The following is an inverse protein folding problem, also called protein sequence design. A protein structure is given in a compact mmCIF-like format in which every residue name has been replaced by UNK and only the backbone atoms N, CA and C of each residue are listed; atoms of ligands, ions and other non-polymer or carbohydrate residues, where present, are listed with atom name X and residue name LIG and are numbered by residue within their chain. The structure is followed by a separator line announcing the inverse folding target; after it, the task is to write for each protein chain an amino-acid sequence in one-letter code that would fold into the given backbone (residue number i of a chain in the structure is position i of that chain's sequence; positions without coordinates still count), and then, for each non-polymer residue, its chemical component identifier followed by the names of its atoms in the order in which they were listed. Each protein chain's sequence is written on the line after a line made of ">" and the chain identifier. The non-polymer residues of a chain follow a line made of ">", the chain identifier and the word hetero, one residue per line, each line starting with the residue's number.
data_IF_231643036212
#
_entry.id   IF_231643036212
#
_cell.length_a   1.000
_cell.length_b   1.000
_cell.length_c   1.000
_cell.angle_alpha   90.00
_cell.angle_beta   90.00
_cell.angle_gamma   90.00
#
_symmetry.space_group_name_H-M   'P 1'
#
loop_
_entity.id
_entity.type
_entity.pdbx_description
1 polymer ?
#
# COMPACT_ATOMS: atom_id res chain seq x y z
N UNK A 1 -11.60 11.00 -7.81
CA UNK A 1 -10.26 10.82 -8.38
C UNK A 1 -9.27 9.90 -7.53
N UNK A 2 -9.38 8.59 -7.89
CA UNK A 2 -8.10 7.95 -7.20
C UNK A 2 -6.84 8.05 -7.98
N UNK A 3 -5.80 8.97 -7.03
CA UNK A 3 -4.31 8.87 -7.72
C UNK A 3 -3.64 7.61 -7.72
N UNK A 4 -3.15 7.34 -9.25
CA UNK A 4 -2.48 6.08 -9.36
C UNK A 4 -0.97 5.48 -8.80
N UNK A 5 -0.56 6.62 -7.62
CA UNK A 5 0.79 6.33 -6.62
C UNK A 5 0.11 6.04 -5.61
N UNK A 6 -1.28 6.48 -5.22
CA UNK A 6 -1.84 6.30 -3.81
C UNK A 6 -1.79 4.92 -3.70
N UNK A 7 -1.11 3.92 -3.13
CA UNK A 7 -1.72 2.97 -1.75
C UNK A 7 -2.56 3.26 -1.01
N UNK A 8 -3.51 2.31 -1.12
CA UNK A 8 -4.10 1.52 0.52
C UNK A 8 -3.51 1.13 1.30
N UNK A 9 -2.94 1.91 2.72
CA UNK A 9 -2.34 1.34 3.86
C UNK A 9 -3.30 1.40 5.11
N UNK A 10 -3.29 0.39 5.48
CA UNK A 10 -3.29 -0.25 6.64
C UNK A 10 -1.85 0.07 7.72
N UNK A 11 -1.88 0.66 8.67
CA UNK A 11 -0.46 0.43 9.23
C UNK A 11 -0.92 0.77 10.72
N UNK A 12 0.12 0.13 11.56
CA UNK A 12 -0.71 0.62 13.31
C UNK A 12 0.62 0.19 14.02
N UNK A 13 0.63 0.43 15.35
CA UNK A 13 1.48 -0.03 16.51
C UNK A 13 1.09 -1.42 16.89
N UNK A 14 2.00 -2.10 16.91
CA UNK A 14 1.74 -3.65 17.71
C UNK A 14 3.17 -3.59 18.38
N UNK A 15 2.51 -3.92 20.38
CA UNK A 15 4.03 -4.23 21.09
C UNK A 15 3.60 -5.51 22.15
N UNK A 16 4.23 -6.13 22.65
CA UNK A 16 4.29 -7.51 23.20
C UNK A 16 3.72 -7.52 24.73
N UNK A 17 2.88 -8.19 24.91
CA UNK A 17 2.43 -8.30 26.46
C UNK A 17 1.60 -7.55 26.76
N UNK A 18 0.78 -7.50 27.77
CA UNK A 18 -0.27 -6.50 28.38
C UNK A 18 -0.54 -5.67 28.69
N UNK A 19 0.59 -5.25 29.21
CA UNK A 19 1.11 -3.81 29.78
C UNK A 19 1.43 -2.99 28.69
N UNK A 20 1.16 -1.60 28.74
CA UNK A 20 1.57 0.06 27.82
C UNK A 20 3.06 -0.17 28.11
N UNK A 21 4.03 -0.40 26.82
CA UNK A 21 5.15 -0.47 26.87
C UNK A 21 5.93 0.63 27.14
N UNK A 22 5.49 2.06 26.99
CA UNK A 22 5.59 3.66 27.35
C UNK A 22 4.38 4.22 28.00
N UNK A 23 4.91 4.89 29.29
CA UNK A 23 3.65 6.22 29.44
C UNK A 23 3.39 7.00 28.64
N UNK A 24 2.63 6.55 27.44
CA UNK A 24 1.75 7.10 26.02
C UNK A 24 1.47 8.81 26.31
N UNK A 25 1.05 9.23 27.42
CA UNK A 25 0.72 10.30 27.98
C UNK A 25 2.15 11.19 28.19
N UNK A 26 2.83 10.31 28.62
CA UNK A 26 4.27 11.40 28.33
C UNK A 26 4.94 12.00 27.00
N UNK A 27 4.96 10.71 26.13
CA UNK A 27 5.01 11.15 24.62
C UNK A 27 4.09 12.59 24.21
N UNK A 28 2.89 12.27 24.08
CA UNK A 28 1.85 13.45 23.61
C UNK A 28 2.30 14.80 24.60
N UNK A 29 2.60 14.47 25.84
CA UNK A 29 3.25 15.95 26.00
C UNK A 29 4.33 16.59 25.49
N UNK A 30 5.15 15.39 25.10
CA UNK A 30 6.33 15.71 24.53
C UNK A 30 5.98 16.91 23.12
N UNK A 31 5.10 16.27 22.25
CA UNK A 31 4.47 17.11 21.41
C UNK A 31 4.30 18.58 21.70
N UNK A 32 4.03 19.05 22.84
CA UNK A 32 3.57 20.40 23.25
C UNK A 32 2.86 20.82 22.69
N UNK A 33 1.63 20.56 22.43
CA UNK A 33 0.53 20.81 21.39
C UNK A 33 -0.08 21.77 22.21
N UNK A 34 -1.33 22.86 21.32
CA UNK A 34 -2.17 23.70 21.86
C UNK A 34 -3.54 22.52 23.26
N UNK A 35 -3.66 22.93 23.75
CA UNK A 35 -4.62 22.59 24.76
C UNK A 35 -6.43 21.72 24.44
N UNK A 36 -6.39 22.76 23.54
CA UNK A 36 -7.72 22.44 22.43
C UNK A 36 -7.19 21.03 21.85
N UNK A 37 -6.60 20.82 21.32
CA UNK A 37 -6.14 19.80 20.15
C UNK A 37 -6.10 18.02 21.00
N UNK A 38 -7.82 17.81 21.53
CA UNK A 38 -7.58 16.13 22.29
C UNK A 38 -7.92 15.27 20.98
N UNK A 39 -7.98 15.20 19.89
CA UNK A 39 -7.61 14.13 18.54
C UNK A 39 -6.41 14.46 17.62
N UNK A 40 -5.46 13.66 18.25
CA UNK A 40 -4.12 14.36 17.92
C UNK A 40 -3.37 13.57 16.24
N UNK A 41 -3.28 14.17 15.07
CA UNK A 41 -3.18 13.81 13.73
C UNK A 41 -1.67 13.99 13.73
N UNK A 42 -1.07 13.63 12.41
CA UNK A 42 -0.05 13.60 11.86
C UNK A 42 0.41 14.77 11.66
N UNK A 43 -0.60 15.91 11.01
CA UNK A 43 -0.89 16.83 10.84
C UNK A 43 -0.55 18.51 11.89
N UNK A 44 -0.87 17.61 13.54
CA UNK A 44 -0.21 18.14 14.23
C UNK A 44 0.73 18.52 14.81
N UNK A 45 2.14 17.34 14.56
CA UNK A 45 3.11 17.35 14.63
C UNK A 45 4.33 17.61 13.43
N UNK A 46 3.68 17.58 12.57
CA UNK A 46 4.46 17.73 11.14
C UNK A 46 3.61 18.82 10.37
N UNK A 47 4.74 19.90 9.55
CA UNK A 47 3.96 20.55 8.61
C UNK A 47 3.98 19.61 7.29
N UNK A 48 3.24 19.74 6.45
CA UNK A 48 3.47 19.32 4.78
C UNK A 48 2.88 20.30 3.79
N UNK A 49 3.29 20.82 2.81
CA UNK A 49 2.66 21.94 2.01
C UNK A 49 1.34 21.13 1.16
N UNK A 50 1.27 20.24 1.33
CA UNK A 50 0.07 19.22 -0.21
C UNK A 50 0.30 18.57 -1.26
N UNK A 51 1.45 19.14 -1.82
CA UNK A 51 2.04 18.16 -3.15
C UNK A 51 2.40 16.34 -2.16
N UNK A 52 1.69 15.78 -2.67
CA UNK A 52 2.06 14.21 -2.54
C UNK A 52 3.46 13.81 -2.51
N UNK A 53 4.33 14.70 -3.53
CA UNK A 53 5.42 14.18 -3.69
C UNK A 53 6.46 14.63 -3.25
N UNK A 54 5.83 15.47 -2.16
CA UNK A 54 6.93 16.26 -1.05
C UNK A 54 6.75 15.87 0.15
N UNK A 55 5.45 15.64 0.67
CA UNK A 55 4.77 14.99 1.73
C UNK A 55 5.77 14.39 2.44
N UNK A 56 6.63 12.92 2.46
CA UNK A 56 7.01 12.60 3.21
C UNK A 56 8.25 13.25 3.65
N UNK A 57 9.10 13.93 2.69
CA UNK A 57 10.07 14.81 2.85
C UNK A 57 9.78 15.90 3.82
N UNK A 58 8.70 16.28 3.83
CA UNK A 58 8.15 17.64 4.82
C UNK A 58 7.98 16.92 6.16
N UNK A 59 7.56 15.78 6.49
CA UNK A 59 7.32 15.27 7.72
C UNK A 59 8.58 14.81 8.29
N UNK A 60 9.60 14.45 7.55
CA UNK A 60 10.84 14.24 8.06
C UNK A 60 11.51 15.46 8.65
N UNK A 61 11.30 16.94 8.41
CA UNK A 61 11.48 17.97 8.84
C UNK A 61 11.24 17.98 10.31
N UNK A 62 10.28 17.35 10.69
CA UNK A 62 9.81 18.10 12.08
C UNK A 62 10.34 16.68 13.19
N UNK A 63 10.86 17.66 13.91
CA UNK A 63 11.50 17.57 15.31
C UNK A 63 10.63 16.77 16.21
N UNK A 64 9.40 17.11 16.37
CA UNK A 64 8.25 16.40 16.80
C UNK A 64 8.08 14.47 16.41
N UNK A 65 8.54 14.75 15.19
CA UNK A 65 8.16 13.24 14.05
C UNK A 65 10.19 12.60 14.79
N UNK A 66 10.90 13.32 15.00
CA UNK A 66 12.26 12.76 16.24
C UNK A 66 11.86 11.88 17.15
N UNK A 67 10.86 13.08 18.32
CA UNK A 67 10.59 12.89 19.52
C UNK A 67 9.74 11.01 18.93
N UNK A 68 9.03 11.52 18.30
CA UNK A 68 8.03 10.26 18.30
C UNK A 68 8.88 9.09 17.89
N UNK A 69 9.69 8.99 16.91
CA UNK A 69 10.51 8.17 16.58
C UNK A 69 11.38 7.34 17.57
N UNK A 70 12.06 8.04 18.24
CA UNK A 70 12.85 8.08 19.18
C UNK A 70 12.71 7.02 20.29
N UNK A 71 11.48 7.89 20.76
CA UNK A 71 10.14 6.90 21.71
C UNK A 71 9.61 5.94 21.59
N UNK A 72 9.49 5.61 20.62
CA UNK A 72 9.24 4.03 20.02
C UNK A 72 10.23 3.10 19.57
N UNK A 73 11.45 3.32 19.39
CA UNK A 73 12.67 2.99 18.86
C UNK A 73 13.49 2.57 20.21
N UNK A 74 13.13 3.78 21.68
CA UNK A 74 13.95 3.27 23.01
C UNK A 74 12.94 2.03 23.60
N UNK A 75 11.81 2.26 23.18
CA UNK A 75 10.81 0.69 23.33
C UNK A 75 11.29 -0.05 22.88
N UNK A 76 11.82 -1.47 23.87
CA UNK A 76 12.45 -2.92 22.91
C UNK A 76 11.27 -3.72 22.74
N UNK A 77 9.96 -3.12 23.27
CA UNK A 77 8.62 -3.94 22.79
C UNK A 77 7.85 -3.69 21.71
N UNK A 78 8.05 -2.42 21.22
CA UNK A 78 7.11 -1.52 20.44
C UNK A 78 7.59 -1.92 18.89
N UNK A 79 6.67 -1.85 17.86
CA UNK A 79 6.93 -2.68 16.50
C UNK A 79 6.12 -1.69 15.78
N UNK A 80 6.05 -1.41 14.57
CA UNK A 80 4.99 -0.92 13.47
C UNK A 80 4.70 -2.09 12.49
N UNK A 81 3.67 -1.89 12.42
CA UNK A 81 2.87 -3.09 11.31
C UNK A 81 2.09 -2.29 10.31
N UNK A 82 2.15 -2.80 8.89
CA UNK A 82 1.34 -2.13 7.55
C UNK A 82 1.18 -3.25 7.17
N UNK A 83 0.05 -2.92 6.13
CA UNK A 83 -0.41 -3.53 4.80
C UNK A 83 -0.42 -2.79 3.87
N UNK A 84 -0.11 -2.68 2.98
CA UNK A 84 -0.26 -1.85 1.89
C UNK A 84 -1.00 -2.43 0.43
N UNK A 85 -1.37 -1.90 -0.60
CA UNK A 85 -1.31 -2.16 -1.62
C UNK A 85 -2.28 -0.71 -2.67
N UNK A 86 -1.25 -1.13 -3.70
CA UNK A 86 -1.07 -0.14 -4.88
C UNK A 86 -2.49 0.01 -5.65
N UNK A 87 -3.06 0.94 -5.89
CA UNK A 87 -4.45 1.11 -6.17
C UNK A 87 -4.71 0.29 -8.14
N UNK A 88 -3.59 1.03 -8.71
CA UNK A 88 -3.36 1.09 -10.05
C UNK A 88 -2.94 -1.01 -10.79
N UNK A 89 -1.69 -0.63 -9.57
CA UNK A 89 -1.11 -2.01 -9.59
C UNK A 89 -2.36 -3.09 -9.62
N UNK A 90 -2.82 -3.01 -8.15
CA UNK A 90 -4.11 -4.08 -7.93
C UNK A 90 -5.56 -3.76 -8.84
N UNK A 91 -5.96 -3.04 -9.97
CA UNK A 91 -6.42 -2.71 -10.75
C UNK A 91 -6.10 -3.56 -12.14
N UNK A 92 -4.62 -3.70 -13.01
CA UNK A 92 -4.22 -4.22 -13.77
C UNK A 92 -4.09 -6.01 -13.50
N UNK A 93 -3.75 -6.28 -12.13
CA UNK A 93 -3.17 -7.60 -12.30
C UNK A 93 -4.81 -8.59 -13.17
N UNK A 94 -5.50 -8.33 -12.80
CA UNK A 94 -6.40 -9.44 -13.46
C UNK A 94 -6.65 -9.93 -14.44
N UNK A 95 -6.07 -8.79 -15.50
CA UNK A 95 -5.90 -8.35 -17.41
C UNK A 95 -5.14 -9.87 -17.02
N UNK A 96 -4.02 -10.03 -16.34
CA UNK A 96 -2.19 -10.77 -16.63
C UNK A 96 -3.07 -12.24 -16.22
N UNK A 97 -3.50 -11.94 -15.01
CA UNK A 97 -4.16 -13.38 -14.96
C UNK A 97 -5.66 -14.73 -15.37
N UNK A 98 -6.34 -13.14 -16.17
CA UNK A 98 -7.10 -13.41 -17.02
C UNK A 98 -6.43 -13.74 -18.59
N UNK A 99 -5.56 -13.86 -19.05
CA UNK A 99 -4.89 -13.97 -20.57
C UNK A 99 -3.84 -14.84 -19.94
N UNK A 100 -3.19 -15.00 -19.15
CA UNK A 100 -2.04 -15.99 -19.11
C UNK A 100 -2.55 -17.01 -17.82
N UNK A 101 -2.19 -18.42 -18.94
CA UNK A 101 -2.42 -19.72 -18.12
C UNK A 101 -0.52 -20.00 -16.70
N UNK A 102 0.16 -19.38 -17.15
CA UNK A 102 1.73 -19.90 -16.55
C UNK A 102 2.11 -19.29 -15.43
N UNK A 103 1.52 -19.11 -14.05
CA UNK A 103 1.37 -18.73 -12.98
C UNK A 103 3.48 -18.55 -12.93
N UNK A 104 3.89 -18.95 -12.91
CA UNK A 104 5.61 -18.80 -12.72
C UNK A 104 6.38 -17.51 -12.97
N UNK A 105 5.53 -17.08 -14.06
CA UNK A 105 6.09 -15.75 -14.73
C UNK A 105 4.77 -14.72 -14.61
N UNK A 106 3.80 -14.65 -14.21
CA UNK A 106 2.97 -13.97 -13.81
C UNK A 106 3.11 -12.59 -13.37
N UNK A 107 4.16 -12.60 -12.31
CA UNK A 107 4.65 -11.41 -11.51
C UNK A 107 5.74 -10.36 -12.30
N UNK A 108 6.54 -11.02 -13.33
CA UNK A 108 7.30 -10.15 -14.12
C UNK A 108 6.50 -9.51 -15.28
N UNK A 109 5.31 -10.23 -15.85
CA UNK A 109 4.45 -9.90 -16.27
C UNK A 109 3.53 -8.62 -16.04
N UNK A 110 3.14 -8.73 -15.04
CA UNK A 110 2.58 -8.04 -13.92
C UNK A 110 3.06 -6.31 -13.79
N UNK A 111 4.23 -6.45 -13.38
CA UNK A 111 5.10 -5.79 -13.22
C UNK A 111 5.71 -4.50 -14.36
N UNK A 112 5.52 -5.27 -16.02
CA UNK A 112 6.20 -5.07 -16.74
C UNK A 112 4.46 -4.35 -17.39
N UNK A 113 3.65 -4.90 -17.24
CA UNK A 113 1.88 -4.09 -17.74
C UNK A 113 1.65 -3.14 -16.26
N UNK A 114 2.49 -3.20 -15.50
CA UNK A 114 2.10 -1.54 -14.21
C UNK A 114 3.09 -0.88 -15.00
N UNK A 115 4.19 -1.06 -15.24
CA UNK A 115 5.21 -0.02 -15.52
C UNK A 115 4.59 0.97 -16.91
N UNK A 116 4.13 0.31 -17.94
CA UNK A 116 3.58 0.91 -18.93
C UNK A 116 1.98 1.52 -18.40
N UNK A 117 1.49 0.72 -17.68
CA UNK A 117 0.04 1.55 -17.37
C UNK A 117 0.30 3.24 -16.60
N UNK A 118 1.26 2.94 -15.69
CA UNK A 118 1.49 3.89 -15.18
C UNK A 118 2.53 5.53 -16.61
N UNK A 119 3.17 4.73 -17.00
CA UNK A 119 3.23 5.82 -18.32
C UNK A 119 2.57 5.86 -19.35
N UNK A 120 1.20 5.54 -19.28
CA UNK A 120 0.10 5.93 -20.34
C UNK A 120 -1.09 5.81 -19.70
N UNK A 121 -1.14 6.43 -18.71
CA UNK A 121 -2.42 6.14 -17.85
C UNK A 121 -3.96 6.73 -18.70
N UNK A 122 -3.68 7.23 -19.61
CA UNK A 122 -5.07 8.07 -20.31
C UNK A 122 -5.44 6.66 -21.81
N UNK A 123 -4.62 6.53 -21.61
CA UNK A 123 -5.04 5.27 -22.88
C UNK A 123 -5.28 4.39 -22.16
N UNK A 124 -4.73 3.41 -21.21
CA UNK A 124 -5.31 2.38 -20.66
C UNK A 124 -5.85 2.60 -20.05
N UNK A 125 -6.11 3.49 -19.11
CA UNK A 125 -7.50 3.97 -18.43
C UNK A 125 -9.17 4.05 -19.43
N UNK A 126 -8.70 5.03 -20.18
CA UNK A 126 -9.76 5.02 -21.17
C UNK A 126 -10.12 3.82 -22.06
N UNK A 127 -9.30 2.67 -22.29
CA UNK A 127 -9.75 1.52 -22.62
C UNK A 127 -10.49 0.72 -21.99
N UNK A 128 -9.89 0.36 -20.81
CA UNK A 128 -10.62 -0.36 -19.39
C UNK A 128 -11.83 0.70 -19.40
N UNK A 129 -12.30 1.86 -19.63
CA UNK A 129 -13.74 2.47 -18.65
C UNK A 129 -14.93 2.08 -19.85
N UNK A 130 -14.04 2.33 -21.46
CA UNK A 130 -15.02 2.02 -22.66
C UNK A 130 -15.89 0.60 -22.21
N UNK A 131 -14.75 -0.17 -21.35
CA UNK A 131 -15.64 -2.02 -21.85
C UNK A 131 -15.98 -2.11 -20.31
N UNK A 132 -16.30 -1.34 -19.61
CA UNK A 132 -16.97 -1.37 -18.31
C UNK A 132 -15.90 -3.06 -17.43
N UNK A 133 -14.60 -2.51 -17.55
CA UNK A 133 -13.65 -2.98 -16.49
C UNK A 133 -13.93 -2.90 -15.06
N UNK A 134 -13.83 -4.02 -14.20
CA UNK A 134 -13.70 -5.22 -14.39
C UNK A 134 -14.85 -6.25 -14.92
N UNK A 135 -15.85 -5.86 -15.52
CA UNK A 135 -17.12 -6.81 -15.70
C UNK A 135 -17.13 -6.52 -17.04
N UNK A 136 -16.29 -7.18 -17.91
CA UNK A 136 -16.52 -6.69 -19.44
C UNK A 136 -17.66 -8.01 -19.74
N UNK A 137 -18.64 -7.81 -20.96
CA UNK A 137 -19.56 -8.11 -21.51
C UNK A 137 -19.42 -8.83 -22.48
N UNK A 138 -20.18 -10.61 -22.63
CA UNK A 138 -19.78 -11.48 -22.95
C UNK A 138 -19.53 -11.44 -24.66
N UNK A 139 -20.60 -10.59 -25.12
CA UNK A 139 -20.07 -9.67 -26.08
C UNK A 139 -19.50 -9.08 -26.73
N UNK A 140 -18.32 -8.50 -25.37
CA UNK A 140 -17.64 -7.46 -25.70
C UNK A 140 -16.39 -8.21 -26.13
N UNK A 141 -15.79 -9.17 -25.42
CA UNK A 141 -14.95 -9.86 -24.85
C UNK A 141 -13.56 -9.55 -26.47
N UNK A 142 -14.02 -10.04 -27.35
CA UNK A 142 -13.07 -10.10 -28.39
C UNK A 142 -12.87 -8.89 -28.73
N UNK A 143 -13.48 -7.56 -28.63
CA UNK A 143 -13.45 -6.33 -28.56
C UNK A 143 -12.47 -5.58 -28.27
N UNK A 144 -12.56 -5.82 -26.92
CA UNK A 144 -11.46 -5.32 -25.43
C UNK A 144 -10.56 -6.09 -26.17
N UNK A 145 -10.15 -7.01 -26.04
CA UNK A 145 -8.68 -7.90 -26.84
C UNK A 145 -8.32 -7.82 -27.66
N UNK A 146 -9.10 -6.90 -29.02
CA UNK A 146 -8.41 -6.46 -30.09
C UNK A 146 -8.05 -4.84 -29.63
N UNK A 147 -8.39 -4.47 -28.90
CA UNK A 147 -8.23 -3.01 -28.65
C UNK A 147 -6.94 -2.99 -27.60
N UNK A 148 -6.79 -3.76 -26.89
CA UNK A 148 -6.23 -4.15 -25.56
C UNK A 148 -4.40 -4.70 -26.67
N UNK A 149 -4.95 -5.72 -27.30
CA UNK A 149 -3.53 -5.59 -28.31
C UNK A 149 -3.56 -4.91 -29.01
N UNK A 150 -3.88 -3.93 -29.69
CA UNK A 150 -3.79 -2.52 -30.58
C UNK A 150 -2.92 -1.81 -29.24
N UNK A 151 -3.30 -1.73 -27.97
CA UNK A 151 -2.79 -0.40 -27.12
C UNK A 151 -1.11 -1.45 -26.61
N UNK A 152 -0.97 -2.73 -26.64
CA UNK A 152 0.30 -3.49 -26.34
C UNK A 152 1.15 -3.05 -27.39
N UNK A 153 0.78 -3.36 -28.04
CA UNK A 153 1.50 -3.35 -29.96
C UNK A 153 2.10 -1.53 -30.05
N UNK A 154 1.39 -0.65 -29.45
CA UNK A 154 1.78 0.93 -29.62
C UNK A 154 3.12 0.86 -28.14
N UNK A 155 2.99 -0.26 -27.31
CA UNK A 155 4.13 0.18 -26.57
C UNK A 155 5.81 0.02 -27.06
N UNK A 156 6.41 0.66 -26.69
CA UNK A 156 8.22 0.49 -26.96
C UNK A 156 8.63 -0.20 -26.06
N UNK A 157 9.06 -1.10 -26.21
CA UNK A 157 9.84 -2.00 -24.58
C UNK A 157 11.51 -1.39 -24.63
N UNK A 158 11.71 -1.41 -23.51
CA UNK A 158 12.93 -0.56 -23.33
C UNK A 158 14.30 -1.98 -23.11
N UNK A 159 13.99 -2.82 -23.23
CA UNK A 159 15.11 -4.10 -22.84
C UNK A 159 14.17 -5.90 -23.73
N UNK A 160 15.01 -6.31 -23.61
CA UNK A 160 14.44 -7.94 -24.38
C UNK A 160 13.66 -8.48 -23.06
N UNK A 161 13.68 -8.30 -21.98
CA UNK A 161 12.77 -9.30 -20.93
C UNK A 161 11.51 -8.28 -20.93
N UNK A 162 11.49 -6.91 -21.17
CA UNK A 162 9.99 -6.23 -21.13
C UNK A 162 9.41 -6.64 -23.01
N UNK A 163 9.79 -6.90 -23.67
CA UNK A 163 9.91 -6.92 -25.37
C UNK A 163 8.86 -8.53 -25.24
N UNK A 164 10.08 -9.39 -24.32
CA UNK A 164 9.41 -10.62 -23.87
C UNK A 164 8.12 -10.67 -23.43
N UNK A 165 7.57 -10.04 -22.18
CA UNK A 165 6.75 -10.05 -21.69
C UNK A 165 5.57 -9.43 -22.44
N UNK A 166 5.61 -8.12 -22.63
CA UNK A 166 4.76 -7.59 -23.77
C UNK A 166 4.63 -8.74 -24.43
N UNK A 167 5.27 -9.87 -25.07
CA UNK A 167 4.58 -10.87 -26.45
C UNK A 167 3.75 -11.71 -26.01
N UNK A 168 4.24 -12.06 -24.39
CA UNK A 168 3.72 -13.01 -24.23
C UNK A 168 2.19 -12.54 -23.55
N UNK A 169 2.22 -11.33 -23.27
CA UNK A 169 0.82 -10.72 -22.62
C UNK A 169 -0.01 -10.38 -24.01
N UNK A 170 0.66 -10.11 -25.08
CA UNK A 170 -0.13 -9.85 -25.81
C UNK A 170 -0.78 -11.33 -27.28
N UNK A 171 -0.11 -12.66 -27.15
CA UNK A 171 0.04 -13.96 -27.55
C UNK A 171 -1.20 -14.29 -26.70
N UNK A 172 -1.57 -14.00 -25.09
CA UNK A 172 -2.19 -14.70 -24.41
C UNK A 172 -3.48 -14.30 -24.51
N UNK A 173 -3.72 -12.33 -24.60
CA UNK A 173 -4.79 -11.93 -25.33
C UNK A 173 -5.06 -12.26 -26.25
N UNK A 174 -4.34 -12.49 -27.39
CA UNK A 174 -5.19 -13.24 -28.49
C UNK A 174 -5.59 -14.62 -28.25
N UNK A 175 -5.36 -15.36 -27.23
CA UNK A 175 -5.72 -16.66 -27.08
C UNK A 175 -7.53 -16.32 -26.59
N UNK A 176 -7.21 -16.10 -25.64
CA UNK A 176 -8.86 -14.96 -24.85
C UNK A 176 -9.43 -14.69 -25.70
N UNK A 177 -9.14 -13.52 -26.98
CA UNK A 177 -9.77 -13.29 -27.84
C UNK A 177 -10.81 -14.74 -28.84
N UNK A 178 -9.59 -15.96 -29.09
CA UNK A 178 -10.13 -16.99 -29.29
C UNK A 178 -11.24 -17.85 -28.65
N UNK A 179 -11.10 -17.68 -27.61
CA UNK A 179 -11.77 -18.36 -26.54
C UNK A 179 -13.36 -17.68 -26.67
N UNK A 180 -12.86 -16.30 -26.39
CA UNK A 180 -14.02 -15.85 -26.02
C UNK A 180 -14.10 -15.47 -24.67
N UNK A 181 -13.02 -15.67 -23.85
CA UNK A 181 -13.36 -15.77 -22.28
C UNK A 181 -12.05 -14.90 -21.50
N UNK A 182 -12.46 -14.54 -20.50
CA UNK A 182 -11.42 -13.58 -19.08
C UNK A 182 -12.10 -13.95 -17.84
N UNK A 183 -11.22 -14.78 -17.21
CA UNK A 183 -11.38 -15.67 -16.26
C UNK A 183 -11.91 -14.66 -15.11
N UNK A 184 -11.38 -13.21 -14.79
CA UNK A 184 -11.75 -12.72 -13.91
C UNK A 184 -11.98 -11.44 -14.25
N UNK A 185 -12.79 -10.90 -15.21
CA UNK A 185 -12.92 -9.94 -16.02
C UNK A 185 -14.38 -9.71 -16.71
N UNK A 186 -14.70 -11.19 -16.22
CA UNK A 186 -16.56 -11.37 -16.78
C UNK A 186 -16.79 -11.69 -15.60
N UNK A 187 -18.64 -11.36 -15.70
CA UNK A 187 -19.38 -11.77 -14.63
C UNK A 187 -19.24 -11.56 -13.53
N UNK A 188 -18.44 -10.19 -13.06
CA UNK A 188 -18.32 -9.33 -12.14
C UNK A 188 -18.93 -8.24 -11.95
N UNK A 189 -18.39 -7.72 -10.88
CA UNK A 189 -19.56 -6.57 -10.60
C UNK A 189 -19.38 -5.15 -11.30
N UNK A 190 -20.38 -4.51 -11.90
CA UNK A 190 -20.31 -3.49 -12.75
C UNK A 190 -19.15 -2.43 -12.33
N UNK A 191 -17.94 -2.45 -13.18
CA UNK A 191 -17.27 -0.99 -12.85
C UNK A 191 -16.67 -0.51 -11.36
N UNK A 192 -16.36 -2.08 -10.57
CA UNK A 192 -16.53 -2.19 -9.15
C UNK A 192 -14.99 -3.01 -8.85
N UNK A 193 -13.97 -2.48 -9.28
CA UNK A 193 -12.63 -3.26 -8.81
C UNK A 193 -12.35 -3.65 -7.28
N UNK A 194 -12.29 -2.79 -6.81
CA UNK A 194 -12.40 -2.71 -5.04
C UNK A 194 -13.82 -2.62 -4.00
N UNK A 195 -14.59 -3.35 -4.00
CA UNK A 195 -16.01 -3.20 -2.77
C UNK A 195 -15.32 -2.09 -1.52
N UNK A 196 -14.34 -2.68 -1.21
CA UNK A 196 -14.45 -2.26 -0.04
C UNK A 196 -12.90 -2.68 0.33
N UNK A 197 -12.12 -2.37 1.85
CA UNK A 197 -11.19 -2.81 2.25
C UNK A 197 -11.43 -3.84 3.40
N UNK A 198 -12.41 -4.18 3.97
CA UNK A 198 -12.92 -4.75 4.83
C UNK A 198 -11.55 -6.02 4.70
N UNK A 199 -11.31 -7.12 3.13
CA UNK A 199 -10.79 -7.84 3.58
C UNK A 199 -9.31 -7.70 3.54
N UNK A 200 -8.74 -6.75 4.11
CA UNK A 200 -7.19 -5.96 4.26
C UNK A 200 -7.54 -6.30 6.02
N UNK A 201 -8.29 -5.81 6.62
CA UNK A 201 -8.89 -5.90 8.05
C UNK A 201 -9.38 -7.17 8.19
N UNK A 202 -9.77 -7.73 7.88
CA UNK A 202 -10.02 -9.29 8.04
C UNK A 202 -8.81 -10.04 8.33
N UNK A 203 -8.04 -10.13 7.24
CA UNK A 203 -6.75 -10.98 6.91
C UNK A 203 -5.84 -10.47 7.96
N UNK A 204 -5.90 -9.20 8.61
CA UNK A 204 -5.12 -8.72 9.15
C UNK A 204 -5.65 -9.02 10.73
N UNK A 205 -6.59 -8.99 11.17
CA UNK A 205 -7.24 -10.24 12.06
C UNK A 205 -7.09 -11.96 12.45
N UNK A 206 -7.20 -12.17 11.44
CA UNK A 206 -6.91 -13.87 10.84
C UNK A 206 -5.66 -14.01 11.20
N UNK A 207 -4.35 -13.09 10.67
CA UNK A 207 -3.16 -13.44 10.68
C UNK A 207 -2.57 -13.27 12.43
N UNK A 208 -3.54 -12.51 13.42
CA UNK A 208 -2.79 -12.78 14.19
C UNK A 208 -3.92 -12.81 15.64
N UNK A 209 -4.00 -14.46 15.45
CA UNK A 209 -5.56 -14.59 16.51
C UNK A 209 -5.04 -14.33 17.55
N UNK A 210 -4.19 -14.71 18.22
CA UNK A 210 -3.34 -14.63 19.88
C UNK A 210 -3.35 -13.22 20.36
N UNK A 211 -3.55 -11.76 19.18
CA UNK A 211 -3.61 -10.65 19.58
C UNK A 211 -5.04 -10.13 19.98
N UNK A 212 -4.87 -8.92 20.97
CA UNK A 212 -5.57 -8.18 20.79
C UNK A 212 -5.68 -7.16 19.93
N UNK A 213 -6.65 -6.79 18.95
CA UNK A 213 -6.54 -6.02 17.98
C UNK A 213 -7.77 -4.52 18.33
N UNK A 214 -6.75 -3.87 18.08
CA UNK A 214 -7.68 -2.43 18.33
C UNK A 214 -7.83 -1.60 16.83
N UNK A 215 -8.90 -1.83 16.19
CA UNK A 215 -9.36 -0.74 14.68
C UNK A 215 -9.94 0.49 15.29
N UNK A 216 -9.20 1.57 14.16
CA UNK A 216 -10.03 2.54 14.41
C UNK A 216 -11.70 2.73 13.55
N UNK A 217 -12.56 3.27 14.28
CA UNK A 217 -13.62 3.35 13.44
C UNK A 217 -13.93 3.45 12.62
N UNK A 218 -14.28 2.88 11.72
CA UNK A 218 -14.26 2.50 10.33
C UNK A 218 -15.85 1.94 10.11
N UNK A 219 -17.15 2.39 9.81
CA UNK A 219 -18.52 1.91 9.76
C UNK A 219 -18.66 0.91 8.87
N UNK A 220 -18.22 0.84 7.52
CA UNK A 220 -18.23 -0.20 6.47
C UNK A 220 -17.35 -0.96 6.46
N UNK A 221 -16.43 -1.33 7.86
CA UNK A 221 -15.45 -2.33 8.06
C UNK A 221 -16.49 -3.17 9.41
N UNK A 222 -16.68 -2.01 10.11
CA UNK A 222 -17.01 -2.70 11.32
C UNK A 222 -18.32 -3.61 11.38
N UNK A 223 -19.40 -3.36 9.75
CA UNK A 223 -20.64 -3.67 9.70
C UNK A 223 -20.43 -4.90 9.21
N UNK A 224 -19.29 -5.17 8.42
CA UNK A 224 -18.78 -6.17 7.28
C UNK A 224 -17.52 -7.31 7.78
N UNK A 225 -17.05 -6.86 8.31
CA UNK A 225 -15.79 -7.57 8.74
C UNK A 225 -15.95 -9.22 9.66
N UNK A 226 -16.95 -9.39 10.37
CA UNK A 226 -17.46 -10.76 11.12
C UNK A 226 -17.75 -11.68 9.49
N UNK A 227 -18.87 -11.78 8.80
CA UNK A 227 -19.23 -12.06 8.01
C UNK A 227 -17.82 -11.78 6.95
N UNK A 228 -17.51 -11.26 6.88
CA UNK A 228 -16.18 -12.07 5.63
C UNK A 228 -14.91 -12.77 6.57
N UNK A 229 -14.55 -12.79 7.65
CA UNK A 229 -14.45 -13.76 8.73
C UNK A 229 -15.06 -15.16 8.52
N UNK A 230 -15.82 -15.30 8.74
CA UNK A 230 -16.69 -16.34 8.72
C UNK A 230 -17.02 -16.97 7.84
N UNK A 231 -16.94 -16.50 6.44
CA UNK A 231 -16.99 -17.33 5.24
C UNK A 231 -15.43 -17.14 4.32
N UNK A 232 -14.72 -16.66 4.98
CA UNK A 232 -13.38 -16.90 4.35
C UNK A 232 -12.09 -16.99 5.04
N UNK A 233 -12.17 -17.05 6.93
CA UNK A 233 -10.84 -16.74 7.28
C UNK A 233 -11.37 -17.78 8.10
N UNK A 234 -11.83 -19.04 7.76
CA UNK A 234 -12.29 -20.45 8.18
C UNK A 234 -11.01 -21.14 9.11
N UNK A 235 -11.77 -21.27 10.41
CA UNK A 235 -10.94 -21.70 11.95
C UNK A 235 -9.90 -20.81 12.11
N UNK A 236 -10.29 -19.59 11.93
CA UNK A 236 -9.64 -18.05 13.25
C UNK A 236 -10.80 -16.95 13.22
N UNK A 237 -10.78 -17.98 15.15
CA UNK A 237 -11.67 -16.50 15.53
C UNK A 237 -10.55 -15.20 16.03
N UNK A 238 -10.16 -14.71 15.87
CA UNK A 238 -9.23 -13.36 16.04
C UNK A 238 -10.12 -12.67 16.87
N UNK A 239 -9.07 -11.85 17.65
CA UNK A 239 -9.70 -10.76 18.44
C UNK A 239 -9.77 -9.49 18.46
N UNK A 240 -10.84 -8.78 18.00
CA UNK A 240 -10.73 -7.06 17.85
C UNK A 240 -11.88 -6.48 18.19
N UNK A 241 -11.37 -5.29 17.74
CA UNK A 241 -12.75 -4.50 18.46
C UNK A 241 -12.46 -2.28 17.67
N UNK A 242 -13.27 -2.27 17.70
CA UNK A 242 -13.05 -0.56 17.09
C UNK A 242 -13.18 -0.09 18.30
N UNK A 243 -12.39 1.06 18.38
CA UNK A 243 -12.09 1.90 19.17
C UNK A 243 -12.52 3.65 18.45
N UNK A 244 -12.66 4.41 19.43
CA UNK A 244 -12.86 5.54 18.66
C UNK A 244 -11.68 6.48 18.96
N UNK A 245 -10.83 7.36 18.13
CA UNK A 245 -9.28 7.48 18.03
C UNK A 245 -9.46 8.85 18.99
N UNK A 246 -10.65 9.70 19.16
CA UNK A 246 -10.68 10.72 20.27
C UNK A 246 -10.45 9.79 21.55
N UNK A 247 -10.99 8.65 22.14
CA UNK A 247 -10.65 8.10 23.37
C UNK A 247 -9.55 6.95 23.23
N UNK A 248 -8.31 7.49 22.72
CA UNK A 248 -7.30 6.28 22.32
C UNK A 248 -6.33 7.07 21.59
N UNK A 249 -5.21 7.24 22.50
CA UNK A 249 -3.86 7.68 22.57
C UNK A 249 -2.93 6.69 21.54
N UNK A 250 -3.14 5.11 22.10
CA UNK A 250 -2.83 4.42 20.29
C UNK A 250 -3.08 4.59 19.08
N UNK A 251 -4.56 4.66 19.04
CA UNK A 251 -5.38 4.98 17.99
C UNK A 251 -4.85 5.85 17.20
N UNK A 252 -4.28 7.23 17.95
CA UNK A 252 -3.94 8.34 17.04
C UNK A 252 -2.48 8.48 17.10
N UNK A 253 -1.59 7.37 17.62
CA UNK A 253 -0.57 7.39 17.65
C UNK A 253 -0.07 6.57 16.43
N UNK A 254 -1.27 5.18 16.29
CA UNK A 254 -1.26 3.97 14.99
C UNK A 254 -1.57 4.88 13.74
N UNK A 255 -2.64 6.29 14.24
CA UNK A 255 -2.86 7.03 12.89
C UNK A 255 -1.70 7.65 12.49
N UNK A 256 -0.63 8.49 13.40
CA UNK A 256 0.67 9.08 12.81
C UNK A 256 1.04 8.11 12.10
N UNK A 257 1.72 7.12 12.75
CA UNK A 257 3.10 6.16 11.79
C UNK A 257 2.09 5.25 10.58
N UNK A 258 0.89 5.13 10.34
CA UNK A 258 -0.42 5.10 9.01
C UNK A 258 0.22 6.13 8.21
N UNK A 259 -0.01 7.43 8.63
CA UNK A 259 0.42 8.76 8.17
C UNK A 259 1.72 8.77 7.12
N UNK A 260 2.48 8.52 8.41
CA UNK A 260 4.19 8.39 7.86
C UNK A 260 4.29 6.88 6.47
N UNK A 261 4.13 6.04 7.05
CA UNK A 261 4.01 4.81 5.91
C UNK A 261 3.03 5.45 4.48
N UNK A 262 1.98 5.71 4.47
CA UNK A 262 0.98 6.48 3.75
C UNK A 262 1.77 7.55 2.34
N UNK A 263 2.46 9.00 3.56
CA UNK A 263 3.47 9.36 2.32
C UNK A 263 5.10 8.82 2.29
N UNK A 264 5.42 7.82 2.89
CA UNK A 264 6.51 6.88 2.14
C UNK A 264 6.08 5.98 1.03
N UNK A 265 5.36 5.60 0.92
CA UNK A 265 4.73 5.02 -0.42
C UNK A 265 4.21 6.08 -1.40
N UNK A 266 3.54 6.57 -1.31
CA UNK A 266 3.05 7.85 -2.12
C UNK A 266 4.88 8.37 -2.96
N UNK A 267 5.91 8.55 -1.85
CA UNK A 267 6.91 8.93 -2.10
C UNK A 267 7.90 8.18 -3.05
N UNK A 268 7.68 7.12 -2.70
CA UNK A 268 8.63 5.97 -3.39
C UNK A 268 7.71 5.39 -4.67
N UNK A 269 6.79 6.05 -5.28
CA UNK A 269 6.09 5.79 -6.09
C UNK A 269 6.18 6.84 -7.38
N UNK A 270 6.12 8.17 -6.82
CA UNK A 270 6.29 9.31 -7.47
C UNK A 270 7.60 9.33 -7.94
N UNK A 271 8.69 8.79 -7.14
CA UNK A 271 10.47 9.17 -7.46
C UNK A 271 10.98 7.45 -8.30
N UNK A 272 11.58 7.65 -8.94
CA UNK A 272 12.79 7.16 -9.12
C UNK A 272 13.82 7.12 -8.31
N UNK A 273 14.65 5.77 -8.67
CA UNK A 273 16.03 5.77 -7.57
C UNK A 273 16.44 7.16 -8.00
N UNK A 274 16.87 7.33 -8.98
CA UNK A 274 18.31 8.24 -9.57
C UNK A 274 17.32 9.97 -9.12
N UNK A 275 16.13 10.02 -8.73
CA UNK A 275 15.02 11.45 -8.00
C UNK A 275 15.17 11.25 -6.55
N UNK A 276 15.36 9.76 -5.96
CA UNK A 276 15.21 9.92 -4.65
C UNK A 276 16.74 10.31 -4.33
N UNK A 277 17.67 9.44 -4.71
CA UNK A 277 19.32 9.60 -4.66
C UNK A 277 19.80 11.53 -4.80
N UNK A 278 19.00 11.79 -5.89
CA UNK A 278 19.46 13.32 -5.79
C UNK A 278 19.26 14.49 -4.89
N UNK A 279 17.49 13.62 -4.04
CA UNK A 279 16.48 14.57 -3.19
C UNK A 279 17.54 14.23 -1.40
N UNK A 280 17.90 12.76 -1.46
CA UNK A 280 18.63 12.50 -0.15
C UNK A 280 19.82 13.71 -0.35
N UNK A 281 20.72 13.82 -1.06
CA UNK A 281 21.77 14.80 -0.97
C UNK A 281 21.38 16.08 -0.46
N UNK A 282 20.47 16.86 -0.25
CA UNK A 282 20.01 18.15 0.23
C UNK A 282 19.13 17.84 1.58
N UNK A 283 19.16 16.57 1.85
CA UNK A 283 18.11 16.51 3.33
C UNK A 283 19.44 16.54 4.70
N UNK A 284 18.32 17.71 5.52
CA UNK A 284 19.20 18.04 6.28
C UNK A 284 19.82 16.86 7.96
N UNK A 285 19.88 17.12 8.72
CA UNK A 285 20.56 16.74 10.02
C UNK A 285 19.31 16.11 10.33
N UNK A 286 18.63 16.90 10.66
CA UNK A 286 16.78 16.20 11.37
C UNK A 286 16.29 15.34 10.36
N UNK A 287 16.07 15.40 8.88
CA UNK A 287 15.73 14.49 7.67
C UNK A 287 16.50 12.95 7.39
N UNK A 288 17.40 13.21 7.72
CA UNK A 288 18.31 12.18 7.87
C UNK A 288 18.31 11.74 8.93
N UNK A 289 18.38 12.03 10.10
CA UNK A 289 17.92 11.23 11.27
C UNK A 289 16.60 10.84 11.70
N UNK A 290 15.75 11.54 11.19
CA UNK A 290 14.00 10.91 10.83
C UNK A 290 14.04 9.77 10.08
N UNK A 291 14.27 10.17 8.95
CA UNK A 291 14.77 8.53 7.96
C UNK A 291 15.65 7.26 8.61
N UNK A 292 16.82 7.73 8.96
CA UNK A 292 17.16 6.40 9.15
C UNK A 292 16.60 5.76 10.57
N UNK A 293 15.85 6.83 11.08
CA UNK A 293 14.94 6.50 13.04
C UNK A 293 13.80 5.04 11.74
N UNK A 294 13.02 5.86 11.16
CA UNK A 294 11.89 5.56 10.87
C UNK A 294 12.23 3.95 10.05
N UNK A 295 13.19 3.86 8.99
CA UNK A 295 13.68 3.20 8.59
C UNK A 295 14.01 1.49 9.22
N UNK A 296 14.89 2.34 10.28
CA UNK A 296 15.39 1.25 11.17
C UNK A 296 14.04 0.15 12.28
N UNK A 297 13.23 1.19 12.46
CA UNK A 297 12.22 0.82 13.16
C UNK A 297 11.34 -0.23 12.09
N UNK A 298 11.24 -0.13 11.05
CA UNK A 298 10.51 -0.49 10.04
C UNK A 298 11.50 -2.30 9.90
N UNK A 299 12.42 -1.66 10.12
CA UNK A 299 13.50 -3.18 9.93
C UNK A 299 13.52 -3.64 11.38
N UNK A 300 13.81 -3.66 12.00
CA UNK A 300 13.17 -4.40 13.41
C UNK A 300 11.68 -4.80 13.58
N UNK A 301 10.72 -4.59 13.32
CA UNK A 301 9.68 -4.34 12.95
C UNK A 301 9.02 -5.86 12.11
N UNK A 302 10.03 -6.04 10.61
CA UNK A 302 9.70 -6.78 10.16
C UNK A 302 10.83 -8.34 10.28
N UNK A 303 12.00 -8.05 11.07
CA UNK A 303 12.54 -9.18 11.82
C UNK A 303 11.91 -9.35 12.93
N UNK A 304 11.01 -9.15 13.75
CA UNK A 304 10.63 -9.48 14.61
C UNK A 304 9.23 -10.54 14.10
N UNK A 305 8.40 -9.59 13.41
CA UNK A 305 7.16 -10.90 12.36
C UNK A 305 7.19 -10.89 10.96
N UNK A 306 7.51 -11.67 9.90
CA UNK A 306 7.74 -11.11 8.58
C UNK A 306 6.22 -11.07 8.10
N UNK A 307 4.91 -10.86 9.44
CA UNK A 307 3.50 -10.74 9.04
C UNK A 307 3.59 -8.90 9.07
N UNK A 308 4.35 -8.48 10.03
CA UNK A 308 4.04 -7.27 10.02
C UNK A 308 4.49 -6.46 8.59
N UNK A 309 5.21 -6.63 7.75
CA UNK A 309 5.71 -6.35 6.21
C UNK A 309 4.67 -7.20 5.19
N UNK A 310 3.30 -6.54 5.33
CA UNK A 310 2.64 -7.00 4.40
C UNK A 310 1.84 -6.32 3.24
N UNK A 311 2.59 -6.45 2.12
CA UNK A 311 2.81 -5.72 0.70
C UNK A 311 1.85 -6.46 -0.31
N UNK A 312 1.04 -5.74 -0.90
CA UNK A 312 0.84 -6.00 -2.72
C UNK A 312 1.99 -5.29 -3.24
N UNK A 313 3.04 -6.03 -3.48
CA UNK A 313 4.42 -5.03 -4.14
C UNK A 313 3.92 -5.29 -5.70
N UNK A 314 4.38 -3.57 -6.07
CA UNK A 314 5.31 -4.24 -7.43
C UNK A 314 6.60 -3.88 -7.73
N UNK A 315 7.03 -4.23 -8.35
CA UNK A 315 8.86 -4.50 -8.09
C UNK A 315 9.78 -2.61 -8.29
N UNK A 316 9.31 -1.99 -9.17
CA UNK A 316 9.70 -0.55 -8.36
C UNK A 316 9.53 -0.52 -7.44
N UNK A 317 8.72 -0.42 -6.68
CA UNK A 317 8.17 -0.15 -5.13
C UNK A 317 9.02 -0.70 -3.90
N UNK A 318 9.21 -2.05 -4.16
CA UNK A 318 10.30 -2.85 -3.55
C UNK A 318 12.26 -2.15 -3.56
N UNK A 319 12.01 -2.39 -4.78
CA UNK A 319 13.40 -1.74 -5.20
C UNK A 319 14.09 -0.56 -4.56
N UNK A 320 12.95 0.75 -4.59
CA UNK A 320 13.18 2.00 -3.81
C UNK A 320 12.78 1.72 -2.42
N UNK A 321 12.27 0.87 -1.98
CA UNK A 321 11.90 0.62 -0.59
C UNK A 321 13.52 0.24 -0.08
N UNK A 322 14.14 -1.15 -0.34
CA UNK A 322 15.11 -1.62 -0.33
C UNK A 322 16.30 -0.53 -0.48
N UNK A 323 16.59 0.44 -1.76
CA UNK A 323 17.29 1.07 -1.81
C UNK A 323 17.54 2.65 -0.56
N UNK A 324 16.32 2.87 -0.03
CA UNK A 324 16.44 4.10 1.26
C UNK A 324 16.81 3.16 2.57
N UNK A 325 16.67 1.32 2.46
CA UNK A 325 17.21 0.64 3.20
C UNK A 325 18.83 1.12 3.59
N UNK A 326 19.01 0.36 1.99
CA UNK A 326 20.80 0.17 2.20
C UNK A 326 21.68 2.02 2.26
N UNK A 327 20.76 3.13 2.06
CA UNK A 327 21.10 4.53 1.95
C UNK A 327 21.16 4.69 3.60
N UNK A 328 20.25 4.39 4.48
CA UNK A 328 20.31 4.25 5.94
C UNK A 328 21.44 2.99 6.71
N UNK A 329 22.51 2.27 5.95
CA UNK A 329 23.27 1.31 6.37
C UNK A 329 22.35 0.17 7.03
N UNK A 330 20.99 -0.18 6.74
CA UNK A 330 20.24 -1.33 7.48
C UNK A 330 19.98 -2.51 6.81
#
# INVERSE_FOLDING_TARGET
>A
NVKWYNDFVLSGIAFEGDSDPIRIEDLFRKFELQKNITDVKLKHIAKYNGEDSERFVDILKSDKVSILLETLLQSNRIYIHWATQNLLYYSVVDIVDSVLELPFIHDEVKNILYKYAVKDQEGLLSLLAQYDYPNIKKDMISSFCEQLICWIESLTPQSIEEDFALELLRQGTKTSRRINHLLFLEDNTDKLLIENFVPIYAMRAATFPNSNIHFDKCGIVESNIQTYIDTYCVNKTPNYDFLNSKNSRWIQLSDMVSGINGALMAYVNLHDIRSIRERLRYFDETQNRNLVMFMKLRKISSRKNKYFDNMSKNLPQIERIQFLMEYCNL
#
